data_IF_327583281126
#
_entry.id   IF_327583281126
#
_cell.length_a   1.000
_cell.length_b   1.000
_cell.length_c   1.000
_cell.angle_alpha   90.00
_cell.angle_beta   90.00
_cell.angle_gamma   90.00
#
_symmetry.space_group_name_H-M   'P 1'
#
loop_
_entity.id
_entity.type
_entity.pdbx_description
1 polymer ?
#
# COMPACT_ATOMS: atom_id res chain seq x y z
N UNK A 1 -1.41 -13.57 -18.34
CA UNK A 1 -0.49 -13.30 -16.87
C UNK A 1 -1.41 -12.39 -15.97
N UNK A 2 -1.25 -13.05 -14.31
CA UNK A 2 -1.99 -12.17 -13.56
C UNK A 2 -1.17 -11.07 -12.38
N UNK A 3 -1.99 -10.17 -12.62
CA UNK A 3 -1.50 -9.73 -11.28
C UNK A 3 -2.58 -9.24 -10.10
N UNK A 4 -1.68 -9.84 -8.87
CA UNK A 4 -2.46 -9.31 -7.92
C UNK A 4 -1.88 -8.31 -7.18
N UNK A 5 -2.95 -7.37 -6.65
CA UNK A 5 -2.89 -6.58 -5.37
C UNK A 5 -3.48 -6.52 -4.31
N UNK A 6 -2.68 -6.44 -3.30
CA UNK A 6 -2.56 -6.75 -1.65
C UNK A 6 -2.70 -4.73 -1.59
N UNK A 7 -3.95 -4.79 -0.60
CA UNK A 7 -3.35 -3.08 0.36
C UNK A 7 -4.79 -3.03 0.75
N UNK A 8 -5.00 -1.12 1.03
CA UNK A 8 -5.85 -0.65 2.18
C UNK A 8 -7.31 0.21 0.76
N UNK A 9 -7.46 1.12 1.09
CA UNK A 9 -8.47 1.99 0.52
C UNK A 9 -7.49 2.40 -0.89
N UNK A 10 -6.69 2.80 -0.58
CA UNK A 10 -6.05 3.30 -1.91
C UNK A 10 -5.86 2.23 -3.25
N UNK A 11 -5.64 0.80 -2.18
CA UNK A 11 -5.68 -0.20 -3.50
C UNK A 11 -6.95 -0.70 -4.11
N UNK A 12 -8.11 -0.25 -3.26
CA UNK A 12 -9.09 -0.66 -3.43
C UNK A 12 -9.43 0.77 -4.63
N UNK A 13 -9.09 1.64 -4.60
CA UNK A 13 -9.39 2.49 -5.61
C UNK A 13 -10.43 4.01 -4.69
N UNK A 14 -10.74 3.46 -3.33
CA UNK A 14 -11.64 4.25 -2.74
C UNK A 14 -11.03 5.67 -2.82
N UNK A 15 -11.49 6.88 -2.83
CA UNK A 15 -11.44 8.64 -2.82
C UNK A 15 -12.73 9.18 -2.22
N UNK A 16 -12.37 10.39 -2.19
CA UNK A 16 -13.49 11.25 -1.28
C UNK A 16 -14.04 12.59 -2.87
N UNK A 17 -15.04 12.39 -3.47
CA UNK A 17 -15.30 13.34 -4.77
C UNK A 17 -15.42 14.95 -4.09
N UNK A 18 -15.33 15.50 -5.26
CA UNK A 18 -15.87 16.83 -4.43
C UNK A 18 -17.90 17.12 -4.07
N UNK A 19 -17.32 17.94 -3.28
CA UNK A 19 -18.85 18.00 -2.26
C UNK A 19 -19.14 16.66 -1.36
N UNK A 20 -18.49 15.59 -0.83
CA UNK A 20 -18.40 14.76 -0.09
C UNK A 20 -17.84 15.02 0.87
N UNK A 21 -18.15 14.38 1.84
CA UNK A 21 -17.42 14.24 3.50
C UNK A 21 -16.40 13.51 3.76
N UNK A 22 -16.68 12.39 2.92
CA UNK A 22 -16.15 10.83 3.31
C UNK A 22 -15.27 10.54 2.05
N UNK A 23 -14.62 9.20 2.14
CA UNK A 23 -14.32 9.09 0.21
C UNK A 23 -15.28 7.27 0.36
N UNK A 24 -16.54 7.81 -0.62
CA UNK A 24 -17.52 7.09 -0.97
C UNK A 24 -17.09 6.24 -2.53
N UNK A 25 -16.09 7.33 -3.04
CA UNK A 25 -16.11 7.37 -4.47
C UNK A 25 -14.64 6.14 -4.89
N UNK A 26 -15.28 5.46 -5.92
CA UNK A 26 -14.50 4.19 -6.60
C UNK A 26 -13.67 5.03 -7.52
N UNK A 27 -12.33 5.40 -7.99
CA UNK A 27 -11.81 5.44 -8.98
C UNK A 27 -11.85 4.31 -9.94
N UNK A 28 -12.27 4.42 -11.35
CA UNK A 28 -12.45 3.51 -12.68
C UNK A 28 -11.67 4.08 -13.43
N UNK A 29 -10.55 3.61 -14.28
CA UNK A 29 -9.36 2.66 -14.00
C UNK A 29 -8.53 3.00 -12.41
N UNK A 30 -9.32 2.54 -11.28
CA UNK A 30 -8.09 2.64 -10.26
C UNK A 30 -6.51 2.40 -10.75
N UNK A 31 -5.16 2.15 -9.59
CA UNK A 31 -4.41 2.27 -10.11
C UNK A 31 -3.65 0.89 -10.39
N UNK A 32 -4.82 -0.24 -9.57
CA UNK A 32 -4.37 -1.40 -10.20
C UNK A 32 -4.70 -2.29 -11.51
N UNK A 33 -5.95 -1.54 -11.96
CA UNK A 33 -6.39 -1.95 -12.97
C UNK A 33 -5.60 -0.82 -14.14
N UNK A 34 -5.27 0.03 -14.14
CA UNK A 34 -4.08 1.10 -14.96
C UNK A 34 -2.67 0.13 -14.92
N UNK A 35 -2.48 0.06 -13.93
CA UNK A 35 -1.28 -0.91 -14.09
C UNK A 35 -1.50 -2.42 -14.61
N UNK A 36 -2.34 -3.17 -14.44
CA UNK A 36 -2.61 -4.29 -15.26
C UNK A 36 -2.91 -3.97 -16.77
N UNK A 37 -3.71 -2.60 -17.07
CA UNK A 37 -3.83 -2.86 -18.53
C UNK A 37 -2.31 -1.94 -19.25
N UNK A 38 -1.26 -1.14 -18.36
CA UNK A 38 0.07 -0.72 -18.65
C UNK A 38 0.53 -2.18 -18.59
N UNK A 39 1.07 -3.20 -17.80
CA UNK A 39 1.27 -4.59 -17.80
C UNK A 39 1.11 -5.46 -19.33
N UNK A 40 -0.10 -5.47 -19.76
CA UNK A 40 -0.84 -5.61 -20.62
C UNK A 40 -1.25 -7.30 -20.27
N UNK A 41 -1.70 -7.25 -18.79
CA UNK A 41 -2.15 -8.62 -18.51
C UNK A 41 -3.68 -8.92 -18.63
N UNK A 42 -4.10 -10.14 -18.51
CA UNK A 42 -4.74 -10.70 -18.54
C UNK A 42 -5.94 -11.03 -17.67
N UNK A 43 -5.60 -10.49 -15.94
CA UNK A 43 -6.08 -10.51 -15.30
C UNK A 43 -5.80 -10.17 -13.79
N UNK A 44 -6.70 -9.43 -13.24
CA UNK A 44 -6.51 -8.50 -12.09
C UNK A 44 -7.35 -9.53 -10.34
N UNK A 45 -6.48 -9.41 -9.92
CA UNK A 45 -7.28 -9.68 -8.67
C UNK A 45 -6.71 -8.34 -7.34
N UNK A 46 -7.79 -7.60 -6.89
CA UNK A 46 -7.66 -6.61 -6.59
C UNK A 46 -7.91 -6.82 -4.64
N UNK A 47 -7.32 -7.55 -3.78
CA UNK A 47 -7.40 -7.60 -2.39
C UNK A 47 -7.58 -6.19 -1.69
N UNK A 48 -7.68 -5.01 -2.33
CA UNK A 48 -7.67 -3.69 -1.45
C UNK A 48 -8.78 -3.95 -0.48
N UNK A 49 -8.86 -3.38 0.98
CA UNK A 49 -9.87 -3.32 1.77
C UNK A 49 -9.57 -2.14 2.86
N UNK A 50 -10.92 -1.35 2.40
CA UNK A 50 -10.88 0.10 3.09
C UNK A 50 -10.43 0.20 4.77
N UNK A 51 -9.62 0.78 4.91
CA UNK A 51 -9.21 0.63 6.69
C UNK A 51 -7.73 -0.45 6.99
N UNK A 52 -7.49 -1.32 6.37
CA UNK A 52 -7.18 -2.45 6.86
C UNK A 52 -5.26 -2.02 6.94
N UNK A 53 -5.03 -2.40 7.87
CA UNK A 53 -3.47 -2.36 8.02
C UNK A 53 -2.46 -3.47 8.12
N UNK A 54 -1.65 -3.30 7.55
CA UNK A 54 -0.79 -4.80 8.39
C UNK A 54 -0.72 -5.46 9.26
N UNK A 55 -0.64 -4.72 10.54
CA UNK A 55 -0.38 -5.01 11.63
C UNK A 55 -1.90 -5.46 12.06
N UNK A 56 -2.40 -6.41 13.28
CA UNK A 56 -3.36 -7.07 13.75
C UNK A 56 -3.52 -5.90 15.38
N UNK A 57 -2.35 -5.42 15.62
CA UNK A 57 -2.57 -3.98 16.29
C UNK A 57 -3.41 -2.79 16.30
N UNK A 58 -3.77 -2.59 15.33
CA UNK A 58 -5.11 -1.59 15.00
C UNK A 58 -6.35 -1.57 15.43
N UNK A 59 -6.63 -0.86 15.86
CA UNK A 59 -8.06 -0.16 16.52
C UNK A 59 -9.50 -0.87 15.50
N UNK A 60 -8.66 -0.90 14.33
CA UNK A 60 -9.65 -0.67 12.96
C UNK A 60 -9.42 -1.82 11.87
N UNK A 61 -10.49 -2.80 12.26
CA UNK A 61 -10.77 -4.27 11.66
C UNK A 61 -9.11 -5.09 11.64
N UNK A 62 -9.13 -5.48 13.13
CA UNK A 62 -7.45 -6.05 13.49
C UNK A 62 -8.08 -7.70 12.94
N UNK A 63 -9.20 -8.17 12.85
CA UNK A 63 -9.58 -9.38 12.01
C UNK A 63 -9.21 -9.45 10.41
N UNK A 64 -9.14 -8.61 10.06
CA UNK A 64 -9.05 -8.01 8.56
C UNK A 64 -7.43 -7.77 8.52
N UNK A 65 -6.65 -7.57 9.20
CA UNK A 65 -5.13 -7.00 9.13
C UNK A 65 -4.37 -8.16 7.66
N UNK A 66 -3.91 -7.33 7.38
CA UNK A 66 -3.09 -7.99 5.70
C UNK A 66 -2.00 -9.70 6.25
N UNK A 67 -1.25 -9.29 7.44
CA UNK A 67 -0.80 -10.15 8.03
C UNK A 67 -1.94 -11.58 8.18
N UNK A 68 -2.97 -11.34 8.40
CA UNK A 68 -3.94 -12.45 8.69
C UNK A 68 -4.25 -12.63 7.62
N UNK A 69 -4.76 -12.17 6.37
CA UNK A 69 -5.55 -12.55 5.79
C UNK A 69 -4.94 -12.88 4.45
N UNK A 70 -3.59 -13.00 4.30
CA UNK A 70 -2.72 -12.81 2.94
C UNK A 70 -2.51 -14.37 2.56
N UNK A 71 -2.50 -15.61 3.57
CA UNK A 71 -2.69 -16.79 3.50
C UNK A 71 -4.18 -17.35 2.48
N UNK A 72 -5.07 -16.81 3.12
CA UNK A 72 -6.35 -17.06 2.32
C UNK A 72 -6.24 -16.10 0.72
N UNK A 73 -5.03 -15.54 0.27
CA UNK A 73 -5.40 -14.43 -1.07
C UNK A 73 -4.61 -15.74 -2.03
N UNK A 74 -5.43 -15.54 -3.59
CA UNK A 74 -4.48 -15.94 -4.41
C UNK A 74 -2.91 -15.42 -4.91
N UNK A 75 -2.64 -16.22 -5.95
CA UNK A 75 -1.22 -15.96 -6.14
C UNK A 75 -1.17 -15.25 -7.44
N UNK A 76 -0.40 -14.93 -7.98
CA UNK A 76 -0.27 -13.99 -9.61
C UNK A 76 1.52 -14.46 -9.77
N UNK A 77 1.49 -13.86 -10.60
CA UNK A 77 3.06 -13.51 -11.66
C UNK A 77 3.50 -12.24 -11.25
N UNK A 78 2.88 -11.84 -10.92
CA UNK A 78 3.06 -10.60 -10.05
C UNK A 78 2.10 -9.75 -8.69
N UNK A 79 2.97 -9.75 -7.69
CA UNK A 79 1.71 -9.37 -6.63
C UNK A 79 2.80 -8.14 -6.27
N UNK A 80 1.49 -6.98 -5.90
CA UNK A 80 1.89 -5.41 -5.40
C UNK A 80 1.12 -5.83 -4.40
N UNK A 81 1.65 -5.02 -3.21
CA UNK A 81 1.54 -4.85 -1.93
C UNK A 81 2.18 -3.40 -1.63
N UNK A 82 0.27 -2.59 -1.77
CA UNK A 82 0.76 -1.12 -0.92
C UNK A 82 -0.23 -0.68 0.14
N UNK A 83 0.30 -0.75 1.31
CA UNK A 83 0.33 -0.90 2.44
C UNK A 83 0.66 -0.12 3.49
N UNK A 84 0.59 0.17 4.86
CA UNK A 84 1.19 1.06 5.78
C UNK A 84 0.45 2.12 6.37
N UNK A 85 0.06 2.89 5.63
CA UNK A 85 -0.22 4.36 6.05
C UNK A 85 -1.86 4.00 6.75
N UNK A 86 -2.40 2.84 7.28
CA UNK A 86 -3.27 2.67 8.09
C UNK A 86 -3.00 2.29 9.34
N UNK A 87 -1.40 1.71 9.58
CA UNK A 87 -0.26 1.73 10.27
C UNK A 87 -0.51 2.53 11.01
N UNK A 88 0.39 3.77 10.47
CA UNK A 88 0.60 5.03 11.00
C UNK A 88 -0.66 5.68 11.43
N UNK A 89 -1.87 5.50 10.52
CA UNK A 89 -3.06 6.57 10.73
C UNK A 89 -3.97 5.73 12.23
N UNK A 90 -3.82 4.56 12.69
CA UNK A 90 -4.28 3.75 13.98
C UNK A 90 -3.49 4.28 15.03
N UNK A 91 -1.96 4.66 14.67
CA UNK A 91 -0.95 4.38 15.94
C UNK A 91 -0.63 2.94 15.91
N UNK A 92 -0.67 2.07 15.52
CA UNK A 92 -0.21 0.82 15.40
C UNK A 92 1.41 0.74 15.79
N UNK A 93 1.66 0.64 17.20
CA UNK A 93 3.05 0.34 17.56
C UNK A 93 4.18 -0.10 16.78
N UNK A 94 5.20 0.67 16.25
CA UNK A 94 6.29 0.42 15.22
C UNK A 94 6.75 -0.82 16.13
N UNK A 95 7.45 -0.94 17.19
CA UNK A 95 8.01 -2.43 17.38
C UNK A 95 9.18 -2.33 17.33
N UNK A 96 9.99 -3.21 17.26
CA UNK A 96 11.90 -3.16 17.01
C UNK A 96 11.61 -4.07 16.04
N UNK A 97 13.03 -4.57 15.41
CA UNK A 97 13.49 -5.17 14.01
C UNK A 97 13.47 -6.63 15.07
N UNK A 98 13.38 -7.12 15.96
CA UNK A 98 13.81 -8.04 16.31
C UNK A 98 12.64 -8.67 16.82
N UNK A 99 11.03 -8.28 16.79
CA UNK A 99 9.69 -8.81 17.05
C UNK A 99 9.60 -9.41 15.57
N UNK A 100 8.59 -10.69 16.14
CA UNK A 100 8.24 -11.66 15.04
C UNK A 100 6.98 -12.09 15.07
N UNK A 101 5.59 -11.39 15.87
CA UNK A 101 4.87 -11.28 16.19
C UNK A 101 3.64 -10.31 15.42
N UNK A 102 3.00 -10.39 15.51
CA UNK A 102 1.44 -9.37 14.59
C UNK A 102 1.36 -8.34 15.20
N UNK A 103 1.56 -7.84 16.25
CA UNK A 103 1.53 -7.25 17.65
C UNK A 103 2.07 -5.70 17.20
N UNK A 104 3.03 -5.67 16.34
CA UNK A 104 3.72 -4.58 16.37
C UNK A 104 4.51 -4.54 14.74
N UNK A 105 4.28 -3.23 14.18
CA UNK A 105 4.36 -2.94 12.03
C UNK A 105 5.56 -3.85 12.01
N UNK A 106 6.83 -3.71 12.82
CA UNK A 106 7.91 -4.55 12.35
C UNK A 106 7.55 -6.22 12.90
N UNK A 107 7.25 -6.58 13.66
CA UNK A 107 7.03 -7.93 13.82
C UNK A 107 6.02 -8.61 12.36
N UNK A 108 4.49 -7.45 12.38
CA UNK A 108 3.66 -7.95 11.49
C UNK A 108 4.50 -8.06 9.74
N UNK A 109 5.16 -7.28 9.28
CA UNK A 109 6.37 -7.08 8.50
C UNK A 109 7.19 -8.37 8.16
N UNK A 110 7.49 -8.40 9.50
CA UNK A 110 8.19 -10.08 9.24
C UNK A 110 7.65 -11.11 8.58
N UNK A 111 6.29 -11.26 9.54
CA UNK A 111 5.53 -12.38 9.26
C UNK A 111 4.75 -12.41 7.45
N UNK A 112 4.28 -11.13 6.95
CA UNK A 112 3.65 -11.29 6.03
C UNK A 112 4.85 -11.20 4.86
N UNK A 113 6.39 -11.09 5.27
CA UNK A 113 7.45 -10.71 4.11
C UNK A 113 8.15 -12.37 4.09
N UNK A 114 8.22 -13.08 5.19
CA UNK A 114 8.59 -14.11 5.21
C UNK A 114 7.36 -15.31 4.10
N UNK A 115 5.95 -15.12 4.90
CA UNK A 115 5.17 -15.93 4.16
C UNK A 115 5.10 -15.71 2.53
N UNK A 116 5.43 -14.22 1.83
CA UNK A 116 5.38 -13.54 0.60
C UNK A 116 6.69 -14.36 0.09
N UNK A 117 7.95 -14.37 0.66
CA UNK A 117 8.76 -14.96 -0.11
C UNK A 117 9.14 -16.73 0.10
N UNK A 118 8.29 -17.34 1.04
CA UNK A 118 8.21 -19.08 0.62
C UNK A 118 7.01 -19.52 0.42
N UNK A 119 6.11 -18.67 0.63
CA UNK A 119 4.45 -19.56 0.17
C UNK A 119 4.57 -18.54 -1.34
N UNK A 120 4.86 -17.85 -1.95
CA UNK A 120 4.92 -16.88 -3.25
C UNK A 120 5.92 -16.99 -3.91
N UNK A 121 7.04 -17.77 -4.05
CA UNK A 121 8.18 -17.77 -4.57
C UNK A 121 8.00 -17.77 -6.18
N UNK A 122 7.20 -18.09 -6.32
CA UNK A 122 6.94 -18.08 -8.39
C UNK A 122 6.44 -17.17 -8.64
N UNK A 123 6.26 -15.77 -7.65
CA UNK A 123 5.62 -14.84 -8.11
C UNK A 123 6.72 -13.65 -7.90
N UNK A 124 6.96 -12.77 -9.03
CA UNK A 124 7.67 -11.50 -8.53
C UNK A 124 6.51 -10.67 -7.38
N UNK A 125 7.23 -10.04 -6.32
CA UNK A 125 6.69 -9.57 -5.48
C UNK A 125 7.23 -7.87 -5.41
N UNK A 126 6.43 -7.00 -5.17
CA UNK A 126 7.00 -5.49 -5.13
C UNK A 126 6.23 -4.94 -3.77
N UNK A 127 7.18 -4.80 -3.08
CA UNK A 127 6.83 -3.73 -2.16
C UNK A 127 6.64 -2.17 -2.71
N UNK A 128 5.69 -1.55 -2.05
CA UNK A 128 5.20 -0.24 -2.01
C UNK A 128 5.25 1.23 -1.19
N UNK A 129 6.20 1.23 -0.65
CA UNK A 129 5.91 2.25 0.63
C UNK A 129 5.02 2.95 0.25
N UNK A 130 3.83 3.64 1.89
CA UNK A 130 3.34 4.43 1.28
C UNK A 130 3.51 5.76 0.37
N UNK A 131 2.55 6.24 -0.06
CA UNK A 131 2.28 7.98 -1.02
C UNK A 131 2.20 8.51 0.15
N UNK A 132 2.78 9.98 -0.23
CA UNK A 132 2.52 11.34 0.40
C UNK A 132 1.21 11.42 0.89
N UNK A 133 0.85 11.60 2.48
CA UNK A 133 -0.36 12.22 3.08
C UNK A 133 -0.36 13.51 3.49
N UNK A 134 -1.64 14.37 3.92
CA UNK A 134 -1.36 15.91 4.18
C UNK A 134 -1.09 15.60 5.66
N UNK A 135 -1.30 14.78 6.27
CA UNK A 135 -0.98 14.44 7.50
C UNK A 135 0.07 13.20 7.84
N UNK A 136 1.12 13.57 8.24
CA UNK A 136 2.64 12.60 8.48
C UNK A 136 3.52 13.03 9.00
N UNK A 137 3.53 13.83 9.57
CA UNK A 137 4.19 14.10 11.73
C UNK A 137 3.90 12.99 11.99
N UNK A 138 4.74 13.34 13.55
CA UNK A 138 4.47 12.32 14.33
C UNK A 138 3.02 12.13 14.88
N UNK A 139 2.59 10.63 15.07
CA UNK A 139 1.23 10.38 15.29
C UNK A 139 1.18 10.54 16.93
N UNK A 140 0.49 9.44 17.70
CA UNK A 140 -0.17 9.96 19.16
C UNK A 140 1.11 8.45 19.91
N UNK A 141 1.46 8.02 18.92
CA UNK A 141 2.73 6.61 19.87
C UNK A 141 4.07 7.57 19.22
N UNK A 142 4.07 8.50 18.78
CA UNK A 142 5.19 9.27 18.45
C UNK A 142 6.29 9.43 17.26
N UNK A 143 5.48 8.69 16.44
CA UNK A 143 6.47 7.82 15.04
C UNK A 143 5.52 8.70 14.07
N UNK A 144 6.40 9.06 13.06
CA UNK A 144 6.03 10.21 11.83
C UNK A 144 5.71 8.64 10.73
N UNK A 145 5.03 8.85 9.64
CA UNK A 145 4.60 8.34 8.76
C UNK A 145 6.18 7.47 7.86
N UNK A 146 7.26 8.75 8.01
CA UNK A 146 8.57 8.16 7.20
C UNK A 146 9.37 7.20 8.21
N UNK A 147 8.87 6.93 9.56
CA UNK A 147 9.46 5.63 10.53
C UNK A 147 8.67 4.14 10.06
N UNK A 148 7.97 4.22 9.56
CA UNK A 148 7.07 3.33 8.93
C UNK A 148 7.37 3.14 7.66
N UNK A 149 7.16 3.57 7.07
CA UNK A 149 8.03 3.78 5.37
C UNK A 149 9.55 3.56 5.38
N UNK A 150 10.40 3.33 6.86
CA UNK A 150 11.52 3.06 6.77
C UNK A 150 11.61 1.57 7.16
N UNK A 151 10.72 1.33 8.00
CA UNK A 151 10.16 -0.41 8.58
C UNK A 151 10.22 -0.99 6.98
N UNK A 152 9.50 -0.80 6.54
CA UNK A 152 9.05 -1.31 4.97
C UNK A 152 10.11 -1.49 4.99
N UNK A 153 11.09 -0.74 4.41
CA UNK A 153 11.93 -1.19 3.07
C UNK A 153 13.05 -1.58 4.02
N UNK A 154 13.34 -1.42 5.55
CA UNK A 154 14.01 -2.44 6.16
C UNK A 154 13.98 -3.85 5.85
N UNK A 155 12.95 -4.19 6.04
CA UNK A 155 11.98 -5.81 5.96
C UNK A 155 12.29 -6.27 4.49
N UNK A 156 11.69 -5.15 3.36
CA UNK A 156 11.94 -5.72 2.24
C UNK A 156 13.37 -6.07 1.67
N UNK A 157 14.03 -5.33 2.53
CA UNK A 157 15.57 -5.49 2.10
C UNK A 157 16.43 -6.61 2.89
N UNK A 158 15.71 -7.14 4.00
CA UNK A 158 16.31 -8.40 4.71
C UNK A 158 15.45 -9.53 4.16
N UNK A 159 14.78 -9.36 3.35
CA UNK A 159 13.68 -10.62 2.69
C UNK A 159 14.14 -10.44 1.11
N UNK A 160 14.57 -9.56 0.39
CA UNK A 160 15.47 -9.33 -0.78
C UNK A 160 14.31 -9.47 -1.84
N UNK A 161 13.20 -8.54 -1.49
CA UNK A 161 12.14 -8.31 -1.86
C UNK A 161 12.42 -6.61 -2.38
N UNK A 162 11.65 -7.05 -3.57
CA UNK A 162 11.91 -5.36 -4.60
C UNK A 162 10.98 -4.12 -3.77
N UNK A 163 11.34 -2.97 -3.63
CA UNK A 163 10.77 -1.75 -3.12
C UNK A 163 10.61 -1.01 -3.85
N UNK A 164 9.14 -0.14 -4.42
CA UNK A 164 9.15 1.03 -4.67
C UNK A 164 8.48 2.24 -3.78
N UNK A 165 9.18 3.35 -4.30
CA UNK A 165 9.23 4.29 -3.36
C UNK A 165 7.74 4.96 -3.46
N UNK A 166 6.08 5.13 -2.62
CA UNK A 166 5.46 5.74 -3.08
C UNK A 166 5.55 7.28 -3.20
N UNK A 167 7.47 7.64 -2.74
CA UNK A 167 7.22 9.47 -2.63
C UNK A 167 7.59 9.79 -4.33
N UNK A 168 7.69 8.90 -5.33
CA UNK A 168 7.97 8.58 -6.46
C UNK A 168 6.47 9.37 -7.62
N UNK A 169 5.44 8.71 -6.89
CA UNK A 169 4.40 9.31 -7.30
C UNK A 169 4.21 10.64 -7.11
N UNK A 170 3.89 11.58 -8.58
CA UNK A 170 3.79 13.00 -8.27
C UNK A 170 2.73 14.02 -7.53
N UNK A 171 2.17 13.39 -6.49
CA UNK A 171 0.77 13.87 -5.77
C UNK A 171 2.03 14.81 -5.07
N UNK A 172 1.19 16.02 -4.53
CA UNK A 172 1.69 16.80 -3.58
C UNK A 172 0.04 17.10 -2.16
N UNK A 173 -0.03 16.65 -1.63
CA UNK A 173 -0.96 16.44 -0.70
C UNK A 173 -1.25 18.16 0.29
N UNK A 174 0.62 18.38 0.21
CA UNK A 174 0.89 19.76 1.08
C UNK A 174 -0.25 20.64 0.60
N UNK A 175 -0.07 20.93 -0.63
CA UNK A 175 -0.54 22.19 -1.30
C UNK A 175 -2.07 22.09 -1.46
N UNK A 176 -2.64 23.40 -1.44
CA UNK A 176 -4.33 23.16 -2.06
C UNK A 176 -4.07 23.08 -3.46
N UNK A 177 -3.88 23.21 -4.43
CA UNK A 177 -3.85 22.70 -5.34
C UNK A 177 -3.52 21.25 -5.54
N UNK A 178 -2.62 20.93 -5.20
CA UNK A 178 -2.27 19.67 -5.26
C UNK A 178 -3.61 18.29 -4.50
N UNK A 179 -4.09 18.93 -3.83
CA UNK A 179 -5.04 18.21 -3.14
C UNK A 179 -5.90 18.66 -4.13
N UNK A 180 -6.82 19.51 -4.51
CA UNK A 180 -7.71 19.79 -5.41
C UNK A 180 -7.79 18.93 -7.03
N UNK A 181 -6.29 18.82 -6.95
CA UNK A 181 -5.67 17.83 -7.93
C UNK A 181 -5.97 16.84 -8.86
N UNK A 182 -5.12 15.94 -7.39
CA UNK A 182 -5.10 14.41 -7.51
C UNK A 182 -5.66 13.95 -5.96
N UNK A 183 -5.90 14.69 -4.98
CA UNK A 183 -5.90 13.83 -3.25
C UNK A 183 -6.78 14.76 -2.79
N UNK A 184 -8.22 14.90 -2.81
CA UNK A 184 -9.19 15.99 -2.29
C UNK A 184 -8.80 16.13 -0.93
N UNK A 185 -9.09 15.08 -0.27
CA UNK A 185 -8.84 14.90 1.60
C UNK A 185 -7.51 14.75 1.84
N UNK A 186 -6.67 14.81 1.11
CA UNK A 186 -5.25 14.63 1.93
C UNK A 186 -4.42 13.48 1.75
N UNK A 187 -5.11 12.25 1.68
CA UNK A 187 -5.18 10.76 1.76
C UNK A 187 -5.55 9.94 0.67
N UNK A 188 -6.72 10.34 -0.10
CA UNK A 188 -6.64 9.26 -1.15
C UNK A 188 -6.60 9.73 -2.37
N UNK A 189 -6.17 8.98 -3.05
CA UNK A 189 -5.58 9.73 -4.58
C UNK A 189 -6.97 9.90 -5.32
N UNK A 190 -7.20 10.41 -5.72
CA UNK A 190 -8.63 10.98 -7.35
C UNK A 190 -8.23 10.31 -8.71
N UNK A 191 -9.35 10.26 -9.26
CA UNK A 191 -9.05 9.66 -10.57
C UNK A 191 -7.58 9.97 -11.42
N UNK A 192 -7.38 11.09 -10.95
CA UNK A 192 -5.98 11.45 -11.79
C UNK A 192 -5.18 11.24 -11.25
N UNK A 193 -5.33 10.98 -9.71
CA UNK A 193 -4.30 10.94 -8.73
C UNK A 193 -3.50 9.29 -8.90
N UNK A 194 -4.97 8.46 -9.44
CA UNK A 194 -4.65 6.78 -9.74
C UNK A 194 -3.99 6.87 -10.84
N UNK A 195 -4.30 7.23 -11.59
CA UNK A 195 -3.39 7.27 -13.08
C UNK A 195 -2.49 7.71 -12.88
N UNK A 196 -1.83 8.75 -12.16
CA UNK A 196 -0.02 8.92 -11.93
C UNK A 196 0.32 8.30 -11.21
N UNK A 197 -0.31 7.16 -10.36
CA UNK A 197 0.27 6.10 -9.33
C UNK A 197 0.46 5.11 -9.99
N UNK A 198 -0.46 4.53 -11.36
CA UNK A 198 -0.67 3.12 -12.02
C UNK A 198 0.61 3.70 -13.10
N UNK A 199 1.20 4.65 -13.67
CA UNK A 199 2.47 5.11 -14.38
C UNK A 199 3.19 5.17 -13.49
N UNK A 200 3.68 5.49 -12.12
CA UNK A 200 4.94 5.29 -11.26
C UNK A 200 4.95 4.38 -11.49
N UNK A 201 4.10 3.01 -10.99
CA UNK A 201 4.40 1.72 -10.95
C UNK A 201 4.91 0.68 -11.83
N UNK A 202 4.04 1.25 -12.76
CA UNK A 202 4.35 0.91 -14.34
C UNK A 202 5.73 1.35 -14.50
N UNK A 203 6.39 2.19 -14.47
CA UNK A 203 7.91 2.96 -14.74
C UNK A 203 8.79 1.41 -13.78
N UNK A 204 8.62 1.52 -12.71
CA UNK A 204 9.43 0.82 -11.83
C UNK A 204 9.23 -0.60 -11.85
N UNK A 205 8.20 -1.35 -12.40
CA UNK A 205 8.20 -2.42 -12.67
C UNK A 205 8.91 -3.06 -13.83
N UNK A 206 8.44 -2.15 -14.86
CA UNK A 206 9.33 -2.38 -16.32
C UNK A 206 10.57 -2.61 -16.20
N UNK A 207 11.20 -2.15 -15.33
CA UNK A 207 12.88 -2.37 -15.17
C UNK A 207 13.33 -3.11 -14.17
N UNK A 208 12.54 -4.36 -13.49
CA UNK A 208 12.34 -5.43 -13.01
C UNK A 208 12.50 -6.93 -14.18
N UNK A 209 11.63 -6.01 -15.56
CA UNK A 209 11.05 -7.13 -16.14
C UNK A 209 11.88 -6.97 -17.69
N UNK A 210 12.77 -6.43 -17.67
CA UNK A 210 14.03 -6.70 -18.47
C UNK A 210 15.02 -6.86 -18.00
#
# INVERSE_FOLDING_TARGET
MRLVTIGDSITKGTYTAEGQKAPFSVASPNFAEGLQQKLGFDELINYGVNGVSISSATTVRPEQAIVKTAKNMESGDIIVLAAGTNDYGTDVPLGKIEDRTEDTFYGALYLLYDFLKTERANAKVFIVKPIRRQNDGANQAGHTLEDYRNAIEYRAKEFGLAVIDGYSVPIDPKTEEGRKKHILDGLHPNEAGHALYAETLYQAIKKYME
#
